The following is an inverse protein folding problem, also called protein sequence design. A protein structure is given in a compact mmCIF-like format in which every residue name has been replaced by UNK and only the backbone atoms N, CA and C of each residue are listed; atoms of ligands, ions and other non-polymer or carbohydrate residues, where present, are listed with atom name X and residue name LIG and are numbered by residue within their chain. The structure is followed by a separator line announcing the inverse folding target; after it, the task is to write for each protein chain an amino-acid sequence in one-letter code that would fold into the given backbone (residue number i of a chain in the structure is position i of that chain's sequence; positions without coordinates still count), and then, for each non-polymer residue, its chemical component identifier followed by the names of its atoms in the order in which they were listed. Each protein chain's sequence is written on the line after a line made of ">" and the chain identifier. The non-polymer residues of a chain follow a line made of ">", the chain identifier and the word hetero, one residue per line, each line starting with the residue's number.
data_IF_606112398004
#
_entry.id   IF_606112398004
#
_cell.length_a   1.000
_cell.length_b   1.000
_cell.length_c   1.000
_cell.angle_alpha   90.00
_cell.angle_beta   90.00
_cell.angle_gamma   90.00
#
_symmetry.space_group_name_H-M   'P 1'
#
loop_
_entity.id
_entity.type
_entity.pdbx_description
1 polymer ?
#
# COMPACT_ATOMS: atom_id res chain seq x y z
N UNK A 1 -9.41 14.91 13.45
CA UNK A 1 -9.69 13.22 14.14
C UNK A 1 -8.66 12.13 13.80
N UNK A 2 -7.50 11.82 14.19
CA UNK A 2 -7.26 11.00 13.96
C UNK A 2 -7.90 9.21 13.71
N UNK A 3 -8.25 9.07 13.02
CA UNK A 3 -8.89 7.84 12.76
C UNK A 3 -8.33 6.56 12.92
N UNK A 4 -7.73 5.41 14.22
CA UNK A 4 -7.14 5.05 13.84
C UNK A 4 -7.59 3.97 13.78
N UNK A 5 -6.55 2.79 12.78
CA UNK A 5 -7.44 1.63 12.06
C UNK A 5 -7.60 0.90 13.41
N UNK A 6 -8.55 -0.54 12.79
CA UNK A 6 -9.16 -0.98 14.45
C UNK A 6 -7.56 -2.49 14.05
N UNK A 7 -7.71 -2.49 15.81
CA UNK A 7 -6.52 -3.68 15.67
C UNK A 7 -6.77 -4.91 14.90
N UNK A 8 -7.71 -5.75 15.10
CA UNK A 8 -8.35 -6.64 14.32
C UNK A 8 -8.07 -6.72 12.52
N UNK A 9 -8.53 -5.60 11.89
CA UNK A 9 -8.06 -5.63 10.86
C UNK A 9 -6.67 -5.60 10.24
N UNK A 10 -5.69 -4.78 11.10
CA UNK A 10 -4.45 -4.65 11.08
C UNK A 10 -3.99 -6.08 11.02
N UNK A 11 -4.37 -7.32 12.00
CA UNK A 11 -3.86 -8.10 12.02
C UNK A 11 -4.40 -8.93 10.60
N UNK A 12 -5.54 -9.13 10.61
CA UNK A 12 -6.13 -9.93 9.55
C UNK A 12 -5.66 -9.67 8.12
N UNK A 13 -5.11 -8.18 8.05
CA UNK A 13 -4.27 -7.63 6.55
C UNK A 13 -3.21 -8.28 6.36
N UNK A 14 -2.32 -8.34 7.61
CA UNK A 14 -1.13 -8.62 7.93
C UNK A 14 -0.94 -10.09 7.30
N UNK A 15 -1.89 -11.01 7.75
CA UNK A 15 -1.69 -12.26 7.98
C UNK A 15 -2.29 -12.66 6.32
N UNK A 16 -3.32 -12.51 5.92
CA UNK A 16 -3.52 -12.22 4.54
C UNK A 16 -2.21 -11.67 3.63
N UNK A 17 -1.52 -11.15 3.83
CA UNK A 17 -0.09 -10.58 2.87
C UNK A 17 0.92 -11.53 3.40
N UNK A 18 1.05 -12.32 4.20
CA UNK A 18 1.83 -13.37 3.91
C UNK A 18 1.56 -14.37 3.79
N UNK A 19 0.10 -14.52 3.87
CA UNK A 19 -0.13 -16.12 3.45
C UNK A 19 -0.82 -16.21 1.93
N UNK A 20 -0.41 -15.12 1.07
CA UNK A 20 -0.41 -15.08 -0.17
C UNK A 20 0.47 -15.66 -0.88
N UNK A 21 -0.10 -15.91 -1.99
CA UNK A 21 1.56 -16.78 -2.99
C UNK A 21 1.66 -15.59 -3.90
N UNK A 22 1.22 -15.12 -4.35
CA UNK A 22 1.50 -13.89 -5.33
C UNK A 22 1.08 -12.71 -4.96
N UNK A 23 1.41 -11.64 -3.72
CA UNK A 23 0.33 -10.48 -3.62
C UNK A 23 0.93 -9.72 -4.47
N UNK A 24 0.25 -8.38 -4.81
CA UNK A 24 0.39 -7.56 -5.97
C UNK A 24 -0.41 -6.18 -4.74
N UNK A 25 0.41 -5.11 -4.20
CA UNK A 25 0.14 -3.80 -4.01
C UNK A 25 -0.37 -2.69 -5.32
N UNK A 26 -1.50 -2.49 -5.32
CA UNK A 26 -1.61 -0.79 -6.02
C UNK A 26 -1.67 0.23 -4.60
N UNK A 27 -1.20 0.93 -5.04
CA UNK A 27 -1.13 2.74 -4.76
C UNK A 27 -1.88 3.64 -5.35
N UNK A 28 -2.87 4.50 -4.95
CA UNK A 28 -2.67 5.80 -4.86
C UNK A 28 -2.50 6.71 -5.32
N UNK A 29 -3.01 8.25 -4.97
CA UNK A 29 -2.50 9.41 -4.91
C UNK A 29 -2.61 10.03 -3.75
N UNK A 30 -3.40 9.37 -2.91
CA UNK A 30 -3.89 9.08 -1.41
C UNK A 30 -2.69 9.02 -0.87
N UNK A 31 -1.47 8.06 -1.00
CA UNK A 31 -0.41 7.89 -0.26
C UNK A 31 0.73 9.04 -0.46
N UNK A 32 0.78 9.72 -1.64
CA UNK A 32 1.84 10.79 -1.43
C UNK A 32 1.03 12.18 -0.88
N UNK A 33 -0.12 12.10 -1.40
CA UNK A 33 -1.12 13.41 -0.23
C UNK A 33 -0.67 13.20 1.27
N UNK A 34 -0.71 11.94 2.19
CA UNK A 34 -0.51 11.47 3.63
C UNK A 34 0.73 11.53 3.76
N UNK A 35 1.83 12.12 2.70
CA UNK A 35 3.02 11.88 3.13
C UNK A 35 3.86 10.39 3.19
N UNK A 36 2.92 9.34 3.28
CA UNK A 36 3.24 7.64 3.20
C UNK A 36 4.06 6.95 2.36
N UNK A 37 5.05 7.58 1.06
CA UNK A 37 5.52 7.19 0.22
C UNK A 37 6.66 6.36 1.05
N UNK A 38 7.15 6.58 1.33
CA UNK A 38 8.20 5.92 2.27
C UNK A 38 7.94 4.62 3.09
N UNK A 39 6.66 4.71 3.57
CA UNK A 39 6.24 3.75 4.63
C UNK A 39 5.63 2.18 3.79
N UNK A 40 4.95 3.14 2.20
CA UNK A 40 4.59 1.83 1.51
C UNK A 40 6.00 1.56 0.74
N UNK A 41 6.95 2.18 0.32
CA UNK A 41 8.20 1.63 -0.19
C UNK A 41 8.59 0.27 0.54
N UNK A 42 8.85 0.63 2.20
CA UNK A 42 9.28 -0.28 2.80
C UNK A 42 8.69 -0.96 3.21
N UNK A 43 7.31 -1.71 3.36
CA UNK A 43 6.20 -2.25 3.35
C UNK A 43 6.81 -3.40 2.41
N UNK A 44 6.72 -2.58 1.11
CA UNK A 44 7.03 -3.79 -0.36
C UNK A 44 8.23 -4.33 -0.12
N UNK A 45 9.34 -4.15 0.36
CA UNK A 45 10.57 -4.49 0.27
C UNK A 45 10.75 -5.23 1.55
N UNK A 46 10.20 -4.84 2.26
CA UNK A 46 9.78 -5.97 3.84
C UNK A 46 9.38 -7.59 3.71
N UNK A 47 8.66 -7.61 2.63
CA UNK A 47 6.77 -8.39 2.27
C UNK A 47 7.69 -9.15 1.07
N UNK A 48 8.52 -8.33 0.05
CA UNK A 48 9.20 -8.38 -1.08
C UNK A 48 7.88 -8.56 -1.93
N UNK A 49 6.75 -7.44 -2.12
CA UNK A 49 5.66 -7.78 -3.05
C UNK A 49 5.90 -6.85 -3.95
N UNK A 50 5.36 -7.05 -4.92
CA UNK A 50 5.13 -6.43 -6.10
C UNK A 50 4.81 -5.00 -6.15
N UNK A 51 4.57 -3.69 -6.36
CA UNK A 51 4.09 -2.49 -5.95
C UNK A 51 3.75 -1.86 -7.64
N UNK A 52 2.65 -1.29 -7.97
CA UNK A 52 1.86 -0.81 -9.12
C UNK A 52 1.28 0.40 -8.70
N UNK A 53 1.27 1.13 -9.60
CA UNK A 53 0.68 2.48 -9.21
C UNK A 53 -1.30 2.41 -9.80
N UNK A 54 -1.86 2.35 -8.94
CA UNK A 54 -3.03 2.55 -9.63
C UNK A 54 -3.62 3.65 -10.40
N UNK A 55 -3.90 3.45 -12.02
CA UNK A 55 -4.07 4.51 -12.97
C UNK A 55 -5.23 4.84 -12.98
N UNK A 56 -4.87 6.32 -12.47
CA UNK A 56 -6.07 7.31 -12.83
C UNK A 56 -4.92 7.93 -14.12
N UNK A 57 -5.26 7.96 -15.56
CA UNK A 57 -4.51 8.39 -16.61
C UNK A 57 -3.33 9.32 -16.07
N UNK A 58 -2.10 8.91 -15.86
CA UNK A 58 -0.84 10.15 -15.89
C UNK A 58 -0.45 10.15 -17.07
N UNK A 59 -0.86 10.60 -18.00
CA UNK A 59 -0.82 11.25 -19.57
C UNK A 59 -0.69 12.47 -19.36
N UNK A 60 -0.64 13.37 -18.83
CA UNK A 60 -0.29 15.07 -18.65
C UNK A 60 0.35 15.11 -17.48
N UNK A 61 1.72 15.19 -17.78
CA UNK A 61 2.55 16.60 -17.51
C UNK A 61 4.27 15.75 -17.47
N UNK A 62 5.02 16.22 -18.47
CA UNK A 62 6.22 16.27 -18.77
C UNK A 62 7.34 16.49 -17.02
#
# INVERSE_FOLDING_TARGET
>A
MGLQPKPEFIEATARALIEADSPLMSVGHEVTRANANDHVVRLSNLLGIKMTQGFRCMGCSI
#
